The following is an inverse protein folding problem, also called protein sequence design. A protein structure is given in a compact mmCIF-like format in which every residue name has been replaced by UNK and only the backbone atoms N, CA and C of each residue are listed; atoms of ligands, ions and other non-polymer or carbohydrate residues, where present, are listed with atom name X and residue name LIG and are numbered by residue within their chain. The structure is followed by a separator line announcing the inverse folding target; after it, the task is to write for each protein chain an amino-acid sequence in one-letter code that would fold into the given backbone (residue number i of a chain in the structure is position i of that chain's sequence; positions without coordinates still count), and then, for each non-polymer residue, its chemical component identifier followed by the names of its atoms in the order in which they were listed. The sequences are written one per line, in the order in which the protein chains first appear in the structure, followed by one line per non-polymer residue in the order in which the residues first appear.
data_IF_481726342236
#
_entry.id   IF_481726342236
#
_cell.length_a   1.000
_cell.length_b   1.000
_cell.length_c   1.000
_cell.angle_alpha   90.00
_cell.angle_beta   90.00
_cell.angle_gamma   90.00
#
_symmetry.space_group_name_H-M   'P 1'
#
loop_
_entity.id
_entity.type
_entity.pdbx_description
1 polymer ?
#
# COMPACT_ATOMS: atom_id res chain seq x y z
N UNK A 1 -23.57 -15.56 17.56
CA UNK A 1 -22.92 -14.41 16.43
C UNK A 1 -21.98 -13.85 17.22
N UNK A 2 -20.60 -14.61 17.16
CA UNK A 2 -20.13 -13.77 17.58
C UNK A 2 -19.25 -12.75 16.45
N UNK A 3 -19.47 -11.66 16.33
CA UNK A 3 -18.21 -10.51 15.61
C UNK A 3 -17.54 -10.12 16.43
N UNK A 4 -16.36 -11.29 15.54
CA UNK A 4 -15.06 -10.98 16.62
C UNK A 4 -14.58 -9.73 15.52
N UNK A 5 -14.83 -8.35 15.78
CA UNK A 5 -14.52 -7.20 15.75
C UNK A 5 -13.03 -6.75 15.53
N UNK A 6 -11.83 -7.42 15.38
CA UNK A 6 -10.79 -7.51 14.88
C UNK A 6 -10.31 -6.09 14.35
N UNK A 7 -9.28 -5.23 14.64
CA UNK A 7 -8.92 -4.40 13.99
C UNK A 7 -8.99 -4.57 12.66
N UNK A 8 -8.54 -3.75 10.89
CA UNK A 8 -8.07 -4.21 9.97
C UNK A 8 -7.08 -5.19 10.03
N UNK A 9 -7.32 -6.48 10.03
CA UNK A 9 -6.05 -7.49 9.73
C UNK A 9 -5.36 -7.28 7.90
N UNK A 10 -4.57 -6.10 8.11
CA UNK A 10 -3.66 -5.66 7.02
C UNK A 10 -2.67 -7.05 6.81
N UNK A 11 -2.99 -8.31 5.80
CA UNK A 11 -1.93 -9.49 5.96
C UNK A 11 -1.86 -8.98 4.47
N UNK A 12 -0.26 -9.51 4.04
CA UNK A 12 0.16 -8.83 2.83
C UNK A 12 0.30 -10.48 2.01
N UNK A 13 0.13 -10.90 0.60
CA UNK A 13 0.28 -11.40 -0.54
C UNK A 13 1.61 -11.00 -1.39
N UNK A 14 1.98 -12.11 -2.14
CA UNK A 14 2.83 -11.63 -3.01
C UNK A 14 2.47 -12.04 -4.27
N UNK A 15 2.59 -11.73 -5.61
CA UNK A 15 2.38 -11.69 -6.74
C UNK A 15 3.81 -11.81 -7.65
N UNK A 16 3.91 -12.98 -8.75
CA UNK A 16 5.51 -13.06 -8.97
C UNK A 16 5.13 -12.60 -10.54
N UNK A 17 5.67 -11.86 -11.12
CA UNK A 17 6.04 -11.86 -12.59
C UNK A 17 6.92 -12.28 -13.33
N UNK A 18 6.91 -13.70 -14.11
CA UNK A 18 8.37 -13.85 -14.48
C UNK A 18 8.24 -14.01 -16.16
N UNK A 19 9.34 -13.90 -16.66
CA UNK A 19 9.64 -14.01 -17.98
C UNK A 19 10.58 -12.91 -18.60
N UNK A 20 10.67 -12.84 -19.76
CA UNK A 20 11.51 -11.96 -20.48
C UNK A 20 11.36 -10.84 -21.08
N UNK A 21 10.05 -10.80 -20.81
CA UNK A 21 8.95 -9.31 -20.67
C UNK A 21 8.62 -9.06 -19.24
N UNK A 22 8.91 -9.44 -18.14
CA UNK A 22 8.59 -9.36 -17.02
C UNK A 22 8.53 -7.85 -16.20
N UNK A 23 9.65 -7.29 -16.46
CA UNK A 23 9.90 -5.83 -16.25
C UNK A 23 9.59 -4.61 -17.20
N UNK A 24 9.45 -4.74 -18.16
CA UNK A 24 8.89 -4.31 -19.22
C UNK A 24 7.03 -4.31 -18.80
N UNK A 25 6.59 -5.42 -19.18
CA UNK A 25 5.51 -5.65 -18.34
C UNK A 25 4.86 -5.07 -17.56
N UNK A 26 5.57 -5.00 -15.89
CA UNK A 26 5.52 -4.15 -14.66
C UNK A 26 5.81 -3.05 -15.26
N UNK A 27 7.05 -2.30 -15.51
CA UNK A 27 7.18 -1.01 -16.25
C UNK A 27 6.17 -0.59 -17.03
N UNK A 28 5.16 -0.95 -17.72
CA UNK A 28 4.02 -0.52 -18.30
C UNK A 28 2.41 -0.43 -17.64
N UNK A 29 2.48 -1.25 -16.16
CA UNK A 29 1.56 -0.82 -15.68
C UNK A 29 1.28 -0.54 -14.57
N UNK A 30 2.65 -0.37 -13.37
CA UNK A 30 2.91 0.44 -12.67
C UNK A 30 3.08 1.86 -12.79
N UNK A 31 3.22 2.82 -11.33
CA UNK A 31 3.52 4.10 -11.49
C UNK A 31 4.95 4.51 -11.16
N UNK A 32 5.71 3.61 -10.70
CA UNK A 32 7.06 3.33 -10.70
C UNK A 32 7.57 3.44 -11.55
N UNK A 33 8.87 4.35 -12.21
CA UNK A 33 9.94 3.39 -12.83
C UNK A 33 10.35 2.24 -12.12
N UNK A 34 10.27 0.94 -13.04
CA UNK A 34 11.02 -0.20 -12.43
C UNK A 34 12.16 -0.47 -13.12
N UNK A 35 12.25 0.26 -14.11
CA UNK A 35 13.93 -0.55 -14.95
C UNK A 35 14.78 0.32 -13.92
N UNK A 36 14.10 1.49 -13.52
CA UNK A 36 15.40 2.42 -12.73
C UNK A 36 15.85 2.31 -11.42
N UNK A 37 15.03 1.23 -10.50
CA UNK A 37 14.89 1.00 -9.34
C UNK A 37 16.30 0.59 -8.66
N UNK A 38 16.94 0.41 -7.60
CA UNK A 38 17.57 -0.51 -6.87
C UNK A 38 17.01 -2.06 -6.05
N UNK A 39 17.65 -2.94 -7.07
CA UNK A 39 16.92 -4.40 -6.94
C UNK A 39 17.18 -5.09 -5.69
N UNK A 40 17.91 -4.27 -5.08
CA UNK A 40 18.02 -5.03 -3.38
C UNK A 40 17.32 -4.21 -2.28
N UNK A 41 16.19 -3.07 -3.06
CA UNK A 41 15.02 -2.92 -2.38
C UNK A 41 13.35 -3.48 -2.38
N UNK A 42 13.06 -2.97 -1.80
CA UNK A 42 11.29 -2.98 -1.96
C UNK A 42 11.07 -1.41 -2.23
N UNK A 43 10.44 -1.24 -3.65
CA UNK A 43 10.11 0.28 -3.06
C UNK A 43 8.52 0.37 -3.54
N UNK A 44 7.96 1.41 -2.91
CA UNK A 44 6.45 1.44 -3.17
C UNK A 44 6.05 1.69 -4.89
N UNK A 45 4.54 1.39 -5.44
CA UNK A 45 4.39 1.67 -6.09
C UNK A 45 2.50 1.51 -6.50
N UNK A 46 1.70 1.87 -7.50
CA UNK A 46 0.61 1.70 -7.92
C UNK A 46 -0.11 1.15 -8.72
N UNK A 47 -0.77 0.42 -8.59
CA UNK A 47 -1.17 -0.12 -10.12
C UNK A 47 -3.02 1.04 -10.19
N UNK A 48 -2.78 1.45 -11.20
CA UNK A 48 -3.47 2.32 -11.92
C UNK A 48 -5.06 1.47 -12.53
N UNK A 49 -6.16 2.55 -12.57
CA UNK A 49 -7.08 2.71 -13.81
C UNK A 49 -7.10 3.41 -14.60
N UNK A 50 -7.43 3.34 -15.89
CA UNK A 50 -7.39 3.94 -16.82
C UNK A 50 -7.58 5.79 -16.79
N UNK A 51 -8.47 5.82 -15.64
CA UNK A 51 -9.02 6.93 -15.06
C UNK A 51 -7.70 7.88 -14.17
N UNK A 52 -6.90 7.38 -13.87
CA UNK A 52 -6.05 7.51 -12.93
C UNK A 52 -6.02 6.94 -11.32
N UNK A 53 -7.45 6.81 -10.91
CA UNK A 53 -7.59 6.42 -9.34
C UNK A 53 -6.83 4.89 -9.06
N UNK A 54 -6.31 4.71 -8.23
CA UNK A 54 -5.68 3.89 -7.72
C UNK A 54 -6.38 2.96 -7.46
N UNK A 55 -5.96 1.53 -7.88
CA UNK A 55 -6.84 0.48 -7.26
C UNK A 55 -5.77 -0.72 -6.13
N UNK A 56 -4.55 -0.53 -6.02
CA UNK A 56 -3.76 -1.37 -5.30
C UNK A 56 -2.04 -0.38 -5.01
N UNK A 57 -2.00 -0.15 -4.10
CA UNK A 57 -0.58 0.24 -3.33
C UNK A 57 -0.30 -0.93 -2.87
N UNK A 58 1.53 -0.86 -3.52
CA UNK A 58 2.20 -2.48 -3.32
C UNK A 58 3.82 -1.86 -3.52
N UNK A 59 4.50 -2.87 -2.58
CA UNK A 59 5.86 -2.86 -2.94
C UNK A 59 6.24 -3.46 -3.90
N UNK A 60 7.59 -3.48 -4.62
CA UNK A 60 7.79 -4.29 -6.07
C UNK A 60 9.34 -4.09 -6.10
N UNK A 61 9.76 -5.44 -5.91
CA UNK A 61 11.29 -5.89 -6.08
C UNK A 61 11.46 -6.46 -7.77
N UNK A 62 12.08 -6.78 -7.78
CA UNK A 62 12.94 -6.69 -9.44
C UNK A 62 14.23 -7.51 -8.92
N UNK A 63 13.92 -8.21 -9.55
CA UNK A 63 14.69 -9.69 -10.16
C UNK A 63 15.49 -9.72 -11.77
N UNK A 64 16.35 -10.63 -12.10
CA UNK A 64 16.80 -10.42 -13.26
C UNK A 64 15.67 -10.59 -14.25
N UNK A 65 14.61 -11.82 -14.07
CA UNK A 65 13.94 -12.14 -14.98
C UNK A 65 12.72 -12.50 -14.01
N UNK A 66 12.29 -11.69 -12.93
CA UNK A 66 11.57 -11.61 -12.29
C UNK A 66 10.86 -10.37 -11.96
N UNK A 67 9.64 -10.15 -11.32
CA UNK A 67 9.23 -8.74 -10.50
C UNK A 67 8.04 -9.70 -9.59
N UNK A 68 8.29 -9.12 -8.16
CA UNK A 68 7.67 -9.55 -7.18
C UNK A 68 6.96 -8.18 -6.36
N UNK A 69 5.83 -8.68 -6.69
CA UNK A 69 4.52 -7.43 -6.41
C UNK A 69 3.97 -7.68 -4.68
N UNK A 70 4.40 -7.25 -3.51
CA UNK A 70 3.77 -7.41 -2.06
C UNK A 70 2.90 -6.46 -1.89
N UNK A 71 1.19 -6.90 -1.68
CA UNK A 71 0.20 -6.23 -1.87
C UNK A 71 -1.16 -7.26 -0.78
N UNK A 72 -1.74 -5.99 -0.06
CA UNK A 72 -2.62 -6.37 0.96
C UNK A 72 -3.23 -7.81 0.17
N UNK A 73 -3.63 -8.81 0.88
CA UNK A 73 -4.15 -9.99 0.52
C UNK A 73 -5.42 -9.75 0.08
N UNK A 74 -5.92 -9.12 0.73
CA UNK A 74 -7.83 -8.97 0.57
C UNK A 74 -7.68 -8.24 -1.54
N UNK A 75 -6.90 -7.94 -1.73
CA UNK A 75 -6.90 -7.37 -3.30
C UNK A 75 -6.13 -8.04 -4.00
N UNK A 76 -5.28 -9.25 -3.99
CA UNK A 76 -4.29 -9.97 -4.62
C UNK A 76 -5.78 -10.64 -5.71
N UNK A 77 -6.47 -11.77 -5.54
CA UNK A 77 -7.23 -11.64 -6.26
C UNK A 77 -7.53 -10.95 -7.22
N UNK A 78 -8.14 -9.64 -7.55
CA UNK A 78 -8.12 -8.75 -8.26
C UNK A 78 -7.03 -8.33 -8.76
N UNK A 79 -6.07 -7.69 -7.95
CA UNK A 79 -4.79 -7.73 -8.77
C UNK A 79 -4.59 -8.49 -9.91
N UNK A 80 -4.57 -10.11 -9.56
CA UNK A 80 -4.38 -11.27 -10.65
C UNK A 80 -5.01 -11.21 -11.44
N UNK A 81 -6.40 -11.28 -11.43
CA UNK A 81 -7.02 -11.30 -12.61
C UNK A 81 -6.58 -9.93 -13.77
N UNK A 82 -6.26 -8.67 -13.20
CA UNK A 82 -5.97 -8.05 -14.27
C UNK A 82 -4.53 -8.00 -14.57
N UNK A 83 -3.84 -8.80 -13.87
CA UNK A 83 -2.55 -8.34 -14.49
C UNK A 83 -2.69 -9.52 -15.19
N UNK A 84 -3.25 -10.81 -15.45
CA UNK A 84 -3.54 -11.78 -16.53
C UNK A 84 -4.29 -10.89 -17.55
N UNK A 85 -5.31 -9.96 -17.43
CA UNK A 85 -5.78 -9.59 -18.36
C UNK A 85 -4.84 -8.49 -19.54
N UNK A 86 -4.08 -7.55 -18.95
CA UNK A 86 -2.69 -7.32 -19.41
C UNK A 86 -1.65 -7.84 -20.05
N UNK A 87 -1.73 -8.81 -19.85
CA UNK A 87 -0.49 -9.64 -20.23
C UNK A 87 -0.84 -10.36 -21.53
N UNK A 88 -1.99 -9.90 -22.17
CA UNK A 88 -2.14 -10.31 -23.75
C UNK A 88 -1.01 -10.19 -24.33
N UNK A 89 -0.12 -11.14 -25.41
CA UNK A 89 1.13 -10.34 -26.32
C UNK A 89 2.24 -10.54 -25.69
N UNK A 90 2.09 -10.87 -23.94
CA UNK A 90 3.42 -10.38 -23.68
C UNK A 90 4.20 -11.86 -22.90
N UNK A 91 5.46 -12.10 -23.40
CA UNK A 91 6.22 -13.12 -22.82
C UNK A 91 6.13 -13.22 -21.27
N UNK A 92 5.23 -13.24 -20.54
CA UNK A 92 5.03 -13.39 -18.75
C UNK A 92 4.07 -14.66 -18.32
N UNK A 93 4.93 -15.26 -17.35
CA UNK A 93 3.87 -15.83 -16.81
C UNK A 93 3.44 -15.13 -14.97
N UNK A 94 1.95 -15.32 -14.42
CA UNK A 94 1.77 -14.86 -13.63
C UNK A 94 1.38 -15.87 -12.50
N UNK A 95 1.87 -15.58 -11.32
CA UNK A 95 2.10 -16.93 -10.66
C UNK A 95 1.99 -16.10 -9.10
N UNK A 96 0.52 -17.08 -7.85
CA UNK A 96 1.08 -16.59 -6.58
C UNK A 96 2.64 -16.59 -6.26
N UNK A 97 2.71 -15.46 -5.43
CA UNK A 97 4.26 -15.67 -5.28
C UNK A 97 4.80 -16.29 -4.39
N UNK A 98 5.72 -15.83 -3.68
CA UNK A 98 6.55 -16.67 -2.08
C UNK A 98 5.67 -16.17 -0.73
N UNK A 99 5.46 -16.55 0.33
CA UNK A 99 5.11 -16.40 1.42
C UNK A 99 6.01 -14.97 1.77
N UNK A 100 5.63 -13.85 2.39
CA UNK A 100 6.13 -12.63 3.21
C UNK A 100 5.49 -12.81 4.22
N UNK A 101 6.69 -12.70 5.29
CA UNK A 101 6.65 -11.71 6.40
C UNK A 101 7.65 -10.48 6.97
N UNK A 102 6.80 -9.49 7.79
CA UNK A 102 7.91 -8.85 8.35
C UNK A 102 9.15 -8.97 9.17
N UNK A 103 10.11 -8.47 8.91
CA UNK A 103 11.55 -8.63 10.02
C UNK A 103 12.20 -7.24 10.18
N UNK A 104 13.66 -7.93 10.33
CA UNK A 104 14.39 -6.36 10.42
C UNK A 104 15.37 -6.76 8.82
N UNK A 105 16.37 -5.96 9.08
CA UNK A 105 16.82 -5.52 7.43
C UNK A 105 17.99 -7.09 7.71
N UNK A 106 18.11 -7.76 8.18
CA UNK A 106 19.01 -9.01 8.81
C UNK A 106 18.26 -10.25 7.90
N UNK A 107 18.74 -10.76 7.17
CA UNK A 107 18.43 -12.35 7.00
C UNK A 107 19.22 -13.25 7.24
N UNK A 108 18.18 -14.55 7.76
CA UNK A 108 18.71 -15.62 8.37
C UNK A 108 19.06 -16.25 6.62
N UNK A 109 20.05 -17.12 6.77
CA UNK A 109 21.02 -18.54 5.82
C UNK A 109 19.70 -19.03 4.76
N UNK A 110 19.68 -18.22 4.03
CA UNK A 110 18.80 -19.09 3.00
C UNK A 110 17.38 -18.01 2.54
N UNK A 111 17.01 -16.98 3.57
CA UNK A 111 16.19 -16.18 3.31
C UNK A 111 16.61 -15.11 2.39
N UNK A 112 15.58 -14.41 1.66
CA UNK A 112 16.08 -13.04 0.94
C UNK A 112 15.27 -11.74 1.93
N UNK A 113 16.14 -11.13 2.58
CA UNK A 113 15.20 -9.57 3.35
C UNK A 113 15.55 -8.75 2.02
N UNK A 114 14.68 -8.49 1.73
CA UNK A 114 14.43 -6.87 1.23
C UNK A 114 14.17 -5.70 1.77
N UNK A 115 15.28 -4.72 2.35
CA UNK A 115 14.71 -3.57 3.09
C UNK A 115 13.60 -2.16 1.78
N UNK A 116 12.91 -2.26 2.75
CA UNK A 116 12.22 -0.79 2.49
C UNK A 116 12.59 0.46 1.89
N UNK A 117 12.40 0.65 0.55
CA UNK A 117 13.62 1.81 0.62
C UNK A 117 12.53 3.26 1.18
N UNK A 118 11.64 3.18 1.20
CA UNK A 118 10.81 4.38 2.30
C UNK A 118 11.43 4.15 3.53
N UNK A 119 11.84 2.85 3.90
CA UNK A 119 11.69 2.93 5.57
C UNK A 119 12.94 1.72 5.71
N UNK A 120 14.20 2.31 5.91
CA UNK A 120 15.34 1.82 6.06
C UNK A 120 15.57 0.69 7.18
N UNK A 121 14.53 1.09 8.34
CA UNK A 121 14.67 0.15 9.11
C UNK A 121 13.89 -1.23 9.32
N UNK A 122 13.22 -1.65 8.63
CA UNK A 122 12.10 -2.72 8.27
C UNK A 122 12.35 -3.42 6.95
N UNK A 123 12.88 -4.90 6.76
CA UNK A 123 12.59 -5.38 5.81
C UNK A 123 11.51 -6.33 5.38
N UNK A 124 11.29 -6.93 4.03
CA UNK A 124 10.80 -7.88 3.97
C UNK A 124 11.04 -9.30 3.62
N UNK A 125 11.06 -10.44 4.34
CA UNK A 125 11.78 -11.66 3.73
C UNK A 125 10.51 -12.35 3.05
N UNK A 126 10.84 -12.67 1.59
CA UNK A 126 10.27 -13.40 0.41
C UNK A 126 10.99 -14.72 0.32
N UNK A 127 10.23 -16.02 1.60
CA UNK A 127 10.21 -17.06 1.07
C UNK A 127 9.11 -18.03 1.00
N UNK A 128 10.12 -19.22 -0.37
CA UNK A 128 9.11 -20.21 -0.32
C UNK A 128 9.07 -21.37 0.43
N UNK A 129 7.80 -21.28 1.40
CA UNK A 129 7.26 -22.52 2.33
C UNK A 129 7.32 -23.94 1.76
N UNK A 130 7.72 -24.81 2.29
CA UNK A 130 8.15 -26.21 2.40
C UNK A 130 7.03 -27.04 2.24
N UNK A 131 6.10 -26.21 3.48
CA UNK A 131 4.85 -26.92 3.27
C UNK A 131 3.29 -26.09 3.27
N UNK A 132 2.78 -25.88 2.22
CA UNK A 132 1.58 -24.95 1.99
C UNK A 132 0.47 -24.93 3.29
N UNK A 133 0.14 -26.31 4.09
CA UNK A 133 -0.41 -25.95 5.09
C UNK A 133 0.43 -25.04 6.88
N UNK A 134 1.17 -25.65 6.66
CA UNK A 134 2.16 -24.23 7.39
C UNK A 134 1.82 -23.34 7.20
N UNK A 135 1.47 -22.78 5.70
CA UNK A 135 1.54 -21.73 5.37
C UNK A 135 -0.24 -20.63 5.68
N UNK A 136 -0.95 -21.18 6.67
CA UNK A 136 -2.01 -21.06 7.44
C UNK A 136 -2.14 -20.69 9.16
N UNK A 137 -1.27 -21.44 9.71
CA UNK A 137 -1.11 -21.17 11.20
C UNK A 137 -0.11 -19.99 11.85
N UNK A 138 1.08 -19.76 11.20
CA UNK A 138 2.33 -18.95 12.01
C UNK A 138 2.84 -18.06 11.32
N UNK A 139 3.21 -17.93 9.81
CA UNK A 139 4.62 -17.77 9.33
C UNK A 139 4.25 -16.16 8.67
N UNK A 140 3.07 -16.01 8.46
CA UNK A 140 2.65 -14.34 7.67
C UNK A 140 1.88 -13.15 8.26
N UNK A 141 2.19 -13.01 9.70
CA UNK A 141 2.29 -11.55 10.18
C UNK A 141 3.44 -11.12 10.30
N UNK A 142 2.67 -9.80 9.71
CA UNK A 142 3.68 -8.57 10.28
C UNK A 142 3.72 -8.93 11.94
N UNK A 143 5.13 -7.77 12.29
CA UNK A 143 5.29 -7.97 13.32
C UNK A 143 3.82 -7.08 14.26
N UNK A 144 3.53 -6.74 15.57
CA UNK A 144 2.52 -6.45 15.88
C UNK A 144 2.30 -4.36 16.05
N UNK A 145 3.66 -4.38 15.45
CA UNK A 145 4.34 -2.75 15.42
C UNK A 145 4.51 -2.30 13.97
N UNK A 146 4.23 -2.96 12.86
CA UNK A 146 4.53 -3.47 11.42
C UNK A 146 3.54 -1.75 10.89
N UNK A 147 2.38 -2.43 11.27
CA UNK A 147 1.19 -1.25 11.13
C UNK A 147 1.39 -0.29 11.30
N UNK A 148 1.93 -0.09 12.68
CA UNK A 148 2.33 1.55 13.37
C UNK A 148 3.44 2.02 12.56
N UNK A 149 4.20 1.31 12.35
CA UNK A 149 5.60 1.54 11.48
C UNK A 149 4.48 2.14 10.12
N UNK A 150 4.26 1.43 9.33
CA UNK A 150 3.69 1.67 8.16
C UNK A 150 2.60 3.17 8.33
N UNK A 151 2.21 3.50 9.42
CA UNK A 151 1.23 4.70 9.74
C UNK A 151 2.16 6.26 9.84
N UNK A 152 3.25 5.57 10.57
CA UNK A 152 4.33 6.71 10.80
C UNK A 152 5.33 7.13 9.39
N UNK A 153 5.38 5.72 8.78
CA UNK A 153 5.93 6.44 7.35
C UNK A 153 5.12 7.07 6.52
N UNK A 154 3.83 6.54 7.01
CA UNK A 154 2.93 7.55 5.87
C UNK A 154 2.45 6.35 4.52
N UNK A 155 2.77 4.68 4.55
CA UNK A 155 2.54 3.81 3.75
C UNK A 155 0.82 3.77 3.32
N UNK A 156 0.38 4.12 2.32
CA UNK A 156 -0.81 4.43 1.90
C UNK A 156 -1.55 3.01 1.51
N UNK A 157 -1.54 1.88 2.37
CA UNK A 157 -2.51 0.05 2.15
C UNK A 157 -4.10 0.83 1.54
N UNK A 158 -3.80 0.24 0.01
CA UNK A 158 -5.30 0.54 -0.21
C UNK A 158 -5.95 -1.18 0.08
N UNK A 159 -7.17 -0.58 0.40
CA UNK A 159 -7.97 -1.94 0.66
C UNK A 159 -9.61 -1.69 0.11
N UNK A 160 -10.25 -2.90 0.00
CA UNK A 160 -11.38 -3.38 -1.28
C UNK A 160 -12.47 -1.63 -1.06
N UNK A 161 -12.41 -1.59 -0.05
CA UNK A 161 -13.59 -0.22 0.58
C UNK A 161 -12.79 1.02 0.12
N UNK A 162 -11.36 0.73 0.05
CA UNK A 162 -10.94 2.55 -0.74
C UNK A 162 -10.25 2.46 -2.44
N UNK A 163 -10.70 1.16 -3.00
CA UNK A 163 -9.78 0.98 -3.96
C UNK A 163 -10.79 1.60 -5.23
N UNK A 164 -9.90 2.16 -6.15
CA UNK A 164 -10.35 3.24 -6.84
C UNK A 164 -10.94 4.82 -6.30
N UNK A 165 -10.33 5.05 -5.44
CA UNK A 165 -10.83 6.04 -4.94
C UNK A 165 -10.06 7.51 -4.64
N UNK A 166 -8.67 6.95 -5.02
CA UNK A 166 -7.80 8.68 -4.85
C UNK A 166 -6.19 8.55 -6.60
N UNK A 167 -6.54 9.04 -6.35
CA UNK A 167 -4.99 9.63 -7.01
C UNK A 167 -3.84 9.17 -6.62
N UNK A 168 -2.68 8.48 -7.21
CA UNK A 168 -1.57 8.69 -6.30
C UNK A 168 -1.13 9.75 -5.93
N UNK A 169 -1.00 11.23 -6.01
CA UNK A 169 -0.36 11.98 -5.64
C UNK A 169 -1.82 12.45 -4.09
N UNK A 170 -2.96 11.72 -4.14
CA UNK A 170 -3.65 11.93 -2.90
C UNK A 170 -3.14 11.58 -1.75
N UNK A 171 -2.29 10.23 -1.72
CA UNK A 171 -1.97 9.12 -0.92
C UNK A 171 -0.26 9.59 -1.14
N UNK A 172 0.42 10.60 -1.11
CA UNK A 172 1.56 11.11 -1.29
C UNK A 172 2.40 10.44 -1.73
N UNK A 173 2.10 9.11 -2.89
CA UNK A 173 3.19 8.09 -3.41
C UNK A 173 4.83 9.16 -4.41
N UNK A 174 4.20 10.08 -4.20
CA UNK A 174 5.26 11.13 -4.63
C UNK A 174 6.57 10.55 -3.60
N UNK A 175 6.35 11.29 -2.31
CA UNK A 175 7.10 11.55 -1.21
C UNK A 175 7.55 9.69 -1.13
N UNK A 176 6.85 9.20 -1.21
CA UNK A 176 7.68 7.36 -1.25
C UNK A 176 9.03 7.23 -2.28
N UNK A 177 8.68 8.28 -3.22
CA UNK A 177 9.30 7.48 -4.57
C UNK A 177 8.19 6.28 -5.43
N UNK A 178 7.13 6.13 -4.88
CA UNK A 178 6.15 5.40 -6.05
C UNK A 178 5.85 6.16 -6.88
N UNK A 179 5.73 7.15 -7.72
CA UNK A 179 5.57 7.81 -8.91
C UNK A 179 6.47 8.34 -9.47
N UNK A 180 6.67 8.02 -10.70
CA UNK A 180 7.29 8.50 -11.88
C UNK A 180 6.84 9.34 -12.90
N UNK A 181 7.20 10.61 -13.00
CA UNK A 181 6.59 11.49 -13.90
C UNK A 181 7.73 11.64 -15.61
N UNK A 182 8.40 10.79 -15.46
CA UNK A 182 9.95 10.56 -16.61
C UNK A 182 9.76 9.16 -17.26
N UNK A 183 9.20 8.06 -16.44
CA UNK A 183 9.06 6.85 -16.79
C UNK A 183 8.13 6.67 -18.57
N UNK A 184 8.26 5.55 -18.79
CA UNK A 184 7.76 5.26 -20.07
C UNK A 184 6.03 5.33 -19.85
N UNK A 185 4.79 4.80 -20.83
CA UNK A 185 3.81 4.64 -20.55
C UNK A 185 3.01 3.39 -19.15
N UNK A 186 1.82 4.72 -18.87
CA UNK A 186 1.25 3.30 -17.53
C UNK A 186 -0.20 3.78 -17.58
N UNK A 187 -1.00 2.84 -17.20
CA UNK A 187 -2.33 3.02 -17.35
C UNK A 187 -3.05 4.49 -16.31
N UNK A 188 -4.05 5.61 -16.76
CA UNK A 188 -4.01 6.53 -15.98
C UNK A 188 -3.22 7.42 -15.94
N UNK A 189 -2.05 7.78 -16.80
CA UNK A 189 -0.81 8.57 -16.52
C UNK A 189 -1.73 9.73 -17.10
N UNK A 190 -2.53 10.23 -17.97
CA UNK A 190 -2.60 11.07 -18.29
C UNK A 190 -3.14 12.08 -17.61
N UNK A 191 -4.36 11.50 -16.95
CA UNK A 191 -4.73 12.39 -15.57
C UNK A 191 -3.59 12.63 -14.67
N UNK A 192 -2.96 11.52 -14.08
CA UNK A 192 -1.92 11.77 -13.04
C UNK A 192 -1.41 13.03 -13.76
N UNK A 193 -0.18 13.23 -14.89
CA UNK A 193 0.49 13.97 -15.46
C UNK A 193 -0.35 15.21 -15.25
N UNK A 194 -1.42 15.25 -16.32
CA UNK A 194 -2.72 16.92 -15.92
C UNK A 194 -2.32 17.31 -15.01
N UNK A 195 -3.14 16.45 -13.52
CA UNK A 195 -2.56 17.35 -12.67
C UNK A 195 -1.80 17.54 -12.44
N UNK A 196 -0.60 17.26 -12.03
CA UNK A 196 0.61 17.05 -12.01
C UNK A 196 1.24 18.90 -12.59
N UNK A 197 1.00 18.68 -13.95
CA UNK A 197 1.60 19.96 -14.77
C UNK A 197 0.48 20.98 -14.99
N UNK A 198 -0.54 20.80 -14.79
CA UNK A 198 -1.46 22.04 -15.03
C UNK A 198 -3.02 21.66 -13.88
N UNK A 199 -2.53 20.99 -12.98
CA UNK A 199 -3.87 20.79 -12.22
C UNK A 199 -3.55 21.32 -10.97
N UNK A 200 -4.72 21.71 -9.94
CA UNK A 200 -4.24 21.59 -8.48
C UNK A 200 -4.74 20.22 -7.77
N UNK A 201 -3.67 19.87 -6.91
CA UNK A 201 -4.38 19.39 -6.05
C UNK A 201 -5.27 19.44 -4.98
N UNK A 202 -6.53 18.78 -4.50
CA UNK A 202 -6.74 19.30 -3.73
C UNK A 202 -7.18 18.06 -2.43
N UNK A 203 -6.50 17.16 -2.27
CA UNK A 203 -6.63 16.51 -1.34
C UNK A 203 -4.98 15.80 -1.18
N UNK A 204 -5.12 15.57 0.23
CA UNK A 204 -3.46 15.22 0.50
C UNK A 204 -3.80 13.66 2.16
N UNK A 205 -2.75 13.13 1.71
CA UNK A 205 -3.02 11.91 2.66
C UNK A 205 -2.32 12.72 4.02
N UNK A 206 -3.08 12.30 5.16
CA UNK A 206 -2.76 13.12 6.47
C UNK A 206 -2.54 11.88 7.37
N UNK A 207 -1.90 12.17 8.79
CA UNK A 207 -2.03 10.67 9.31
C UNK A 207 -2.96 11.19 10.96
N UNK A 208 -4.00 10.64 11.48
CA UNK A 208 -4.32 11.07 12.11
C UNK A 208 -4.43 9.99 13.66
N UNK A 209 -4.97 10.60 14.62
CA UNK A 209 -5.09 9.72 16.28
C UNK A 209 -6.74 9.65 16.47
N UNK A 210 -6.99 8.86 16.54
CA UNK A 210 -8.82 8.64 17.53
C UNK A 210 -8.67 8.26 18.58
N UNK A 211 -9.63 8.69 19.57
CA UNK A 211 -9.29 7.94 20.62
C UNK A 211 -11.06 7.44 20.37
N UNK A 212 -10.67 6.18 20.04
CA UNK A 212 -11.57 4.78 19.93
C UNK A 212 -11.75 3.24 20.38
N UNK A 213 -12.00 2.59 21.03
CA UNK A 213 -12.07 1.58 21.72
C UNK A 213 -11.70 -0.04 20.13
N UNK A 214 -12.17 0.64 19.06
CA UNK A 214 -11.94 -0.29 17.96
C UNK A 214 -11.38 0.86 16.37
N UNK A 215 -10.42 0.80 16.09
CA UNK A 215 -10.21 1.22 14.93
C UNK A 215 -11.19 1.10 13.63
N UNK A 216 -11.14 2.40 13.32
CA UNK A 216 -12.49 2.87 12.17
C UNK A 216 -12.17 1.77 11.14
N UNK A 217 -13.39 1.39 10.22
CA UNK A 217 -13.19 1.03 8.80
C UNK A 217 -12.84 1.82 7.89
N UNK A 218 -12.13 1.00 7.34
CA UNK A 218 -11.65 1.59 6.03
C UNK A 218 -12.37 2.01 4.82
N UNK A 219 -12.13 3.46 4.41
CA UNK A 219 -13.41 3.88 3.42
C UNK A 219 -14.37 5.02 4.46
N UNK A 220 -14.47 4.46 6.05
CA UNK A 220 -15.75 5.56 5.96
C UNK A 220 -14.90 6.85 6.11
N UNK A 221 -16.68 7.73 5.38
CA UNK A 221 -16.30 8.93 5.45
C UNK A 221 -16.64 10.01 6.80
N UNK A 222 -15.96 10.87 6.63
CA UNK A 222 -16.07 11.78 7.99
C UNK A 222 -15.97 13.60 7.32
N UNK A 223 -16.37 14.44 8.80
CA UNK A 223 -16.09 16.14 8.12
C UNK A 223 -14.81 16.48 8.92
N UNK A 224 -14.31 17.22 7.96
CA UNK A 224 -12.86 17.80 8.89
C UNK A 224 -13.19 19.36 7.92
N UNK A 225 -13.34 20.15 9.35
CA UNK A 225 -13.69 21.52 9.10
C UNK A 225 -14.16 21.83 7.62
N UNK A 226 -15.14 21.51 7.79
CA UNK A 226 -16.83 20.94 6.70
C UNK A 226 -16.33 20.39 5.50
N UNK A 227 -15.51 20.03 5.37
CA UNK A 227 -14.91 19.42 3.85
C UNK A 227 -14.63 17.39 4.26
N UNK A 228 -14.95 16.57 3.07
CA UNK A 228 -15.27 15.15 3.30
C UNK A 228 -13.70 15.04 3.01
N UNK A 229 -13.62 13.76 4.19
CA UNK A 229 -12.71 13.53 4.46
C UNK A 229 -12.84 12.00 4.38
N UNK A 230 -11.54 10.90 3.85
CA UNK A 230 -11.74 9.37 4.17
C UNK A 230 -10.73 8.59 4.76
N UNK A 231 -11.15 8.14 5.78
CA UNK A 231 -10.42 6.86 6.46
C UNK A 231 -9.34 6.23 5.45
N UNK A 232 -8.03 5.64 5.30
CA UNK A 232 -7.55 4.55 4.54
C UNK A 232 -7.92 3.28 5.83
N UNK A 233 -7.30 3.38 6.59
CA UNK A 233 -6.84 2.43 7.65
C UNK A 233 -6.54 2.79 8.75
N UNK A 234 -6.62 1.83 10.20
CA UNK A 234 -5.74 2.92 11.31
C UNK A 234 -5.67 1.23 11.95
N UNK A 235 -4.71 1.21 12.57
CA UNK A 235 -4.30 0.65 13.58
C UNK A 235 -4.59 0.81 15.10
N UNK A 236 -4.88 -0.33 15.84
CA UNK A 236 -4.79 -0.46 17.59
C UNK A 236 -3.55 0.44 18.21
N UNK A 237 -3.07 1.51 19.23
CA UNK A 237 -2.09 1.91 19.45
C UNK A 237 -1.65 0.77 20.57
N UNK A 238 -0.55 0.19 20.15
CA UNK A 238 0.08 -0.58 21.40
C UNK A 238 0.34 0.42 23.04
N UNK A 239 0.11 -0.43 24.35
CA UNK A 239 -0.58 -0.34 25.84
C UNK A 239 -1.58 0.81 25.34
N UNK A 240 -2.32 0.78 24.53
CA UNK A 240 -3.87 2.03 24.74
C UNK A 240 -4.85 1.22 24.50
N UNK A 241 -6.15 1.29 25.31
CA UNK A 241 -7.55 0.07 25.16
C UNK A 241 -8.63 1.15 24.11
N UNK A 242 -7.93 2.58 23.96
CA UNK A 242 -9.23 3.66 23.41
C UNK A 242 -8.07 4.15 22.36
N UNK A 243 -7.41 4.11 21.57
CA UNK A 243 -6.74 4.39 20.59
C UNK A 243 -6.00 4.22 19.94
N UNK A 244 -6.39 4.65 18.75
CA UNK A 244 -6.03 4.03 17.52
C UNK A 244 -5.20 5.27 16.55
N UNK A 245 -3.95 4.90 15.64
CA UNK A 245 -3.41 6.23 14.73
C UNK A 245 -3.51 4.99 13.22
N UNK A 246 -3.93 6.15 12.30
CA UNK A 246 -4.28 5.57 11.02
C UNK A 246 -3.74 6.62 9.78
N UNK A 247 -4.36 6.55 8.72
CA UNK A 247 -4.18 7.48 7.73
C UNK A 247 -5.22 7.96 6.82
N UNK A 248 -6.06 8.54 6.69
CA UNK A 248 -6.65 9.18 5.78
C UNK A 248 -6.47 10.26 4.80
N UNK A 249 -7.40 10.56 4.18
CA UNK A 249 -7.18 11.10 3.14
C UNK A 249 -8.04 12.36 3.01
N UNK A 250 -7.75 13.83 3.31
CA UNK A 250 -8.11 14.77 3.57
C UNK A 250 -7.95 15.96 2.39
N UNK A 251 -8.60 17.24 2.91
CA UNK A 251 -7.85 18.86 2.01
C UNK A 251 -6.78 19.57 2.78
N UNK A 252 -6.31 19.89 1.04
CA UNK A 252 -4.80 19.92 1.32
C UNK A 252 -5.13 21.11 2.04
N UNK A 253 -5.62 22.40 2.46
CA UNK A 253 -5.71 23.47 3.12
C UNK A 253 -6.47 22.98 4.45
N UNK A 254 -6.22 22.39 5.07
CA UNK A 254 -6.76 21.65 6.39
C UNK A 254 -5.52 20.88 7.12
N UNK A 255 -5.08 22.18 8.07
CA UNK A 255 -3.93 22.18 9.18
C UNK A 255 -3.68 20.93 9.58
N UNK A 256 -2.54 20.25 10.14
CA UNK A 256 -2.78 19.08 11.32
C UNK A 256 -2.71 19.72 12.35
N UNK A 257 -3.18 19.06 13.61
CA UNK A 257 -4.46 19.38 14.91
C UNK A 257 -5.25 19.57 14.41
N UNK A 258 -6.22 19.89 13.05
CA UNK A 258 -7.15 19.60 13.24
C UNK A 258 -8.59 18.56 13.68
N UNK A 259 -9.14 19.25 14.50
CA UNK A 259 -9.93 18.02 15.14
C UNK A 259 -11.51 17.63 14.23
N UNK A 260 -11.64 16.18 14.42
CA UNK A 260 -13.23 15.65 14.11
C UNK A 260 -13.77 14.78 14.45
N UNK A 261 -14.67 13.79 14.33
CA UNK A 261 -15.42 13.56 15.16
C UNK A 261 -16.08 12.33 14.24
N UNK A 262 -15.45 11.07 14.48
CA UNK A 262 -16.52 9.71 13.74
C UNK A 262 -17.30 8.92 14.63
N UNK A 263 -18.58 8.55 14.40
CA UNK A 263 -18.91 7.62 15.03
C UNK A 263 -19.14 7.88 16.83
N UNK A 264 -19.29 9.34 16.96
CA UNK A 264 -18.71 9.80 18.73
C UNK A 264 -17.05 9.51 19.31
N UNK A 265 -16.70 9.00 18.62
CA UNK A 265 -14.99 9.01 19.05
C UNK A 265 -14.62 10.71 18.44
N UNK A 266 -13.59 11.22 19.24
CA UNK A 266 -13.10 12.56 18.79
C UNK A 266 -11.61 11.97 17.96
N UNK A 267 -11.26 13.09 17.23
CA UNK A 267 -9.81 12.89 16.90
C UNK A 267 -9.29 14.02 16.27
N UNK A 268 -7.97 13.75 15.85
CA UNK A 268 -7.01 14.77 15.42
C UNK A 268 -6.24 14.16 14.10
N UNK A 269 -5.99 15.06 13.04
CA UNK A 269 -4.79 14.99 12.07
C UNK A 269 -3.84 14.96 13.33
N UNK A 270 -2.53 14.45 12.58
CA UNK A 270 -0.88 14.97 13.00
C UNK A 270 -0.30 14.88 11.74
N UNK A 271 0.78 15.72 12.48
CA UNK A 271 2.12 16.19 11.75
C UNK A 271 2.72 14.42 11.19
N UNK A 272 2.81 14.26 10.42
CA UNK A 272 3.89 13.22 9.29
C UNK A 272 4.99 13.54 8.83
#
# INVERSE_FOLDING_TARGET
MSRDDHAPEISLATITITGPDAVAFAQSQLTLDVEGIDDTLLHPAAWCRPDGRVDAVLLVAVGHRNVSLVLPRSLAESAFKRARMYSIGRKVEIAAGPAVRGGGPTASAGECALALSCDSGRALILAELDNPDAAESAAWSLPADWLQADVDCGMPWILPETAGMFLPQMLGLEALGGLSYRKGCFPGQEVIARVHYRGRLTRRLAGFRLRASQPPVPGTTFELADKPAVILYAVARSGSNDASDGLAVVSTDVEDGAEFHIAGAEGALVSR
#
